data_IF_299193814098
#
_entry.id   IF_299193814098
#
_cell.length_a   1.000
_cell.length_b   1.000
_cell.length_c   1.000
_cell.angle_alpha   90.00
_cell.angle_beta   90.00
_cell.angle_gamma   90.00
#
_symmetry.space_group_name_H-M   'P 1'
#
loop_
_entity.id
_entity.type
_entity.pdbx_description
1 polymer ?
#
# COMPACT_ATOMS: atom_id res chain seq x y z
N UNK A 1 -16.45 45.70 10.03
CA UNK A 1 -16.52 44.70 10.63
C UNK A 1 -15.72 44.40 12.02
N UNK A 2 -16.17 44.00 12.97
CA UNK A 2 -15.72 43.79 14.37
C UNK A 2 -14.41 42.81 14.46
N UNK A 3 -12.98 42.75 14.82
CA UNK A 3 -11.84 41.85 15.10
C UNK A 3 -12.21 40.48 15.24
N UNK A 4 -13.02 40.41 16.22
CA UNK A 4 -13.74 39.07 16.55
C UNK A 4 -14.52 38.37 15.17
N UNK A 5 -15.58 38.75 14.46
CA UNK A 5 -15.83 38.60 13.37
C UNK A 5 -14.97 38.23 12.05
N UNK A 6 -13.74 38.74 11.68
CA UNK A 6 -12.97 38.04 11.17
C UNK A 6 -11.90 37.09 11.62
N UNK A 7 -11.53 36.94 12.88
CA UNK A 7 -11.12 35.65 13.24
C UNK A 7 -12.37 34.77 13.08
N UNK A 8 -13.66 34.41 13.39
CA UNK A 8 -14.41 33.45 13.40
C UNK A 8 -14.17 33.26 11.27
N UNK A 9 -14.12 34.35 10.93
CA UNK A 9 -14.61 33.89 9.37
C UNK A 9 -12.79 33.31 8.89
N UNK A 10 -12.18 33.32 8.94
CA UNK A 10 -10.11 33.25 9.22
C UNK A 10 -10.85 31.41 9.83
N UNK A 11 -11.06 31.08 10.75
CA UNK A 11 -10.65 29.81 11.48
C UNK A 11 -11.79 28.70 10.63
N UNK A 12 -13.14 29.87 10.09
CA UNK A 12 -14.02 28.52 9.15
C UNK A 12 -13.46 28.62 7.86
N UNK A 13 -12.91 29.39 7.31
CA UNK A 13 -11.98 28.77 5.79
C UNK A 13 -10.86 27.86 6.40
N UNK A 14 -10.15 27.71 7.65
CA UNK A 14 -9.35 26.89 7.62
C UNK A 14 -9.59 25.60 8.19
N UNK A 15 -10.68 25.19 8.60
CA UNK A 15 -11.28 24.37 8.58
C UNK A 15 -12.03 23.46 7.49
N UNK A 16 -12.77 24.23 6.34
CA UNK A 16 -12.84 23.98 5.26
C UNK A 16 -11.95 23.56 4.16
N UNK A 17 -10.65 23.73 4.09
CA UNK A 17 -9.63 23.55 3.70
C UNK A 17 -8.66 22.07 3.82
N UNK A 18 -8.87 21.39 4.73
CA UNK A 18 -8.44 20.32 5.63
C UNK A 18 -8.71 19.16 4.72
N UNK A 19 -9.79 18.66 4.17
CA UNK A 19 -10.59 17.64 3.51
C UNK A 19 -10.22 16.92 2.03
N UNK A 20 -9.57 17.42 1.48
CA UNK A 20 -9.34 17.25 0.39
C UNK A 20 -7.63 16.68 -0.11
N UNK A 21 -7.65 15.89 0.52
CA UNK A 21 -6.17 14.66 0.56
C UNK A 21 -6.70 13.39 -0.31
N UNK A 22 -7.41 13.19 -1.54
CA UNK A 22 -7.32 12.26 -2.40
C UNK A 22 -5.80 10.94 -2.21
N UNK A 23 -6.08 10.15 -1.28
CA UNK A 23 -5.11 9.23 -0.74
C UNK A 23 -4.66 8.48 -2.52
N UNK A 24 -3.57 8.72 -2.57
CA UNK A 24 -2.73 8.73 -4.10
C UNK A 24 -2.88 7.18 -3.39
N UNK A 25 -3.72 5.85 -4.56
CA UNK A 25 -4.06 4.63 -4.93
C UNK A 25 -2.93 3.91 -5.67
N UNK A 26 -1.68 4.32 -4.64
CA UNK A 26 -0.51 3.38 -4.91
C UNK A 26 -0.38 2.33 -4.17
N UNK A 27 -1.72 1.58 -4.39
CA UNK A 27 -1.02 -0.38 -4.05
C UNK A 27 -0.47 -0.89 -5.38
N UNK A 28 0.71 -0.29 -5.07
CA UNK A 28 1.61 -1.15 -6.09
C UNK A 28 1.25 -3.21 -5.76
N UNK A 29 1.11 -3.75 -6.13
CA UNK A 29 0.69 -5.09 -5.79
C UNK A 29 2.52 -5.48 -5.44
N UNK A 30 1.98 -5.53 -3.99
CA UNK A 30 3.57 -6.04 -3.61
C UNK A 30 3.65 -7.71 -3.50
N UNK A 31 4.90 -7.83 -4.51
CA UNK A 31 5.17 -9.57 -3.99
C UNK A 31 5.00 -10.18 -3.07
N UNK A 32 4.55 -11.36 -2.87
CA UNK A 32 4.80 -12.25 -1.78
C UNK A 32 6.14 -12.81 -1.57
N UNK A 33 6.61 -12.35 -1.10
CA UNK A 33 8.52 -12.34 -0.70
C UNK A 33 8.33 -13.78 0.17
N UNK A 34 7.68 -14.15 1.13
CA UNK A 34 7.42 -15.14 1.68
C UNK A 34 7.04 -16.34 1.54
N UNK A 35 5.95 -16.57 0.20
CA UNK A 35 6.06 -17.20 -0.13
C UNK A 35 6.97 -17.56 -1.65
N UNK A 36 7.62 -16.99 -2.24
CA UNK A 36 9.38 -16.84 -3.02
C UNK A 36 9.92 -17.63 -2.24
N UNK A 37 10.42 -16.84 -0.88
CA UNK A 37 11.54 -17.65 -0.09
C UNK A 37 11.38 -19.26 0.43
N UNK A 38 10.40 -19.73 0.59
CA UNK A 38 9.83 -20.56 0.94
C UNK A 38 9.51 -21.95 -0.72
N UNK A 39 9.27 -21.09 -1.60
CA UNK A 39 9.59 -22.24 -2.87
C UNK A 39 10.95 -22.07 -3.06
N UNK A 40 11.66 -21.52 -2.86
CA UNK A 40 12.96 -21.14 -3.39
C UNK A 40 14.24 -22.01 -2.05
N UNK A 41 13.81 -21.98 -1.19
CA UNK A 41 14.17 -22.52 0.00
C UNK A 41 13.60 -24.75 -0.52
N UNK A 42 12.64 -24.60 -0.71
CA UNK A 42 12.12 -25.89 -0.78
C UNK A 42 13.41 -26.20 -1.91
N UNK A 43 13.13 -25.63 -2.91
CA UNK A 43 14.24 -26.06 -4.01
C UNK A 43 15.53 -26.24 -4.15
N UNK A 44 16.65 -25.39 -3.14
CA UNK A 44 17.35 -25.78 -2.40
C UNK A 44 17.62 -26.92 -1.88
N UNK A 45 16.78 -27.49 -1.85
CA UNK A 45 16.97 -28.10 -0.08
C UNK A 45 16.36 -29.80 -1.19
N UNK A 46 15.80 -29.81 -2.33
CA UNK A 46 16.00 -30.74 -3.55
C UNK A 46 16.98 -31.23 -3.96
N UNK A 47 17.35 -32.41 -3.79
CA UNK A 47 18.21 -33.22 -4.64
C UNK A 47 18.70 -33.12 -5.88
N UNK A 48 17.68 -32.45 -6.35
CA UNK A 48 17.83 -32.21 -7.79
C UNK A 48 18.14 -30.70 -8.68
N UNK A 49 17.96 -29.74 -7.29
CA UNK A 49 18.20 -28.45 -7.18
C UNK A 49 17.76 -27.87 -8.94
N UNK A 50 16.57 -27.78 -8.78
CA UNK A 50 16.01 -27.25 -9.86
C UNK A 50 16.02 -25.62 -9.93
N UNK A 51 16.08 -25.49 -10.92
CA UNK A 51 16.50 -24.01 -11.35
C UNK A 51 14.84 -23.26 -11.58
N UNK A 52 14.59 -22.14 -10.76
CA UNK A 52 13.09 -21.49 -10.81
C UNK A 52 12.77 -20.37 -11.95
N UNK A 53 11.91 -20.01 -12.22
CA UNK A 53 11.86 -19.18 -13.40
C UNK A 53 10.01 -18.24 -12.61
N UNK A 54 10.66 -17.39 -12.47
CA UNK A 54 9.22 -16.60 -12.03
C UNK A 54 8.56 -15.45 -13.19
N UNK A 55 7.48 -15.90 -14.27
CA UNK A 55 6.93 -15.34 -14.88
C UNK A 55 5.39 -14.06 -14.46
N UNK A 56 5.28 -14.75 -13.49
CA UNK A 56 4.36 -13.69 -12.98
C UNK A 56 3.86 -14.55 -11.32
N UNK A 57 5.23 -13.65 -10.90
CA UNK A 57 5.22 -14.12 -9.51
C UNK A 57 3.72 -13.77 -8.35
N UNK A 58 3.46 -14.28 -7.44
CA UNK A 58 3.08 -14.09 -6.64
C UNK A 58 2.87 -13.44 -5.83
N UNK A 59 1.48 -12.28 -5.77
CA UNK A 59 1.40 -10.92 -5.40
C UNK A 59 0.55 -11.11 -3.78
N UNK A 60 1.08 -10.48 -3.11
CA UNK A 60 -0.12 -10.21 -1.27
C UNK A 60 -1.41 -10.13 -1.82
N UNK A 61 -1.90 -10.87 -1.48
CA UNK A 61 -3.75 -10.63 -1.49
C UNK A 61 -3.69 -9.21 -0.78
N UNK A 62 -4.76 -8.41 -1.38
CA UNK A 62 -5.41 -7.64 -0.86
C UNK A 62 -6.27 -7.92 0.60
N UNK A 63 -6.36 -7.49 1.81
CA UNK A 63 -7.32 -7.86 2.60
C UNK A 63 -8.48 -7.55 2.60
N UNK A 64 -9.16 -7.09 1.35
CA UNK A 64 -10.35 -6.99 0.81
C UNK A 64 -11.29 -8.13 -0.03
N UNK A 65 -9.97 -9.01 -0.33
CA UNK A 65 -10.47 -10.52 -0.97
C UNK A 65 -10.83 -11.21 -0.26
N UNK A 66 -11.31 -11.55 0.61
CA UNK A 66 -11.91 -12.79 1.34
C UNK A 66 -13.06 -13.16 0.40
#
# INVERSE_FOLDING_TARGET
MKVRQKIAIVASLLLLAGCSSTPVQTARSQLDQDYINQVEAAAKKNSLSPRIYWVNPPMKKDAGQQ
#
